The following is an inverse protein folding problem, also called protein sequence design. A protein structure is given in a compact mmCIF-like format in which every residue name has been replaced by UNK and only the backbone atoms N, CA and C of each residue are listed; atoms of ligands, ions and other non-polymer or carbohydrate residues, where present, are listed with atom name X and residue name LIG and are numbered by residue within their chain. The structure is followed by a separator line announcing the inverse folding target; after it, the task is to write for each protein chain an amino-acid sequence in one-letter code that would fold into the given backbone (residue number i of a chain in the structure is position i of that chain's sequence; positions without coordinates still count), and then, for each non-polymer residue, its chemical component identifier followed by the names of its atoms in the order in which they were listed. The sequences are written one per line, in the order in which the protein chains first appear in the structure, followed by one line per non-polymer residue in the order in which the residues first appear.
data_IF_393754534179
#
_entry.id   IF_393754534179
#
_cell.length_a   1.000
_cell.length_b   1.000
_cell.length_c   1.000
_cell.angle_alpha   90.00
_cell.angle_beta   90.00
_cell.angle_gamma   90.00
#
_symmetry.space_group_name_H-M   'P 1'
#
loop_
_entity.id
_entity.type
_entity.pdbx_description
1 polymer ?
#
# COMPACT_ATOMS: atom_id res chain seq x y z
N UNK A 1 -50.63 -26.40 -18.53
CA UNK A 1 -49.14 -25.77 -19.46
C UNK A 1 -48.90 -24.30 -18.87
N UNK A 2 -48.57 -24.06 -17.61
CA UNK A 2 -48.79 -22.31 -17.76
C UNK A 2 -48.25 -22.11 -16.63
N UNK A 3 -47.64 -22.59 -15.77
CA UNK A 3 -47.09 -22.78 -14.32
C UNK A 3 -45.71 -22.77 -14.20
N UNK A 4 -44.99 -23.80 -15.31
CA UNK A 4 -43.43 -24.13 -15.70
C UNK A 4 -42.55 -22.90 -16.11
N UNK A 5 -42.75 -21.88 -16.54
CA UNK A 5 -41.54 -20.84 -16.99
C UNK A 5 -41.70 -19.62 -16.35
N UNK A 6 -42.38 -19.85 -15.02
CA UNK A 6 -42.06 -18.72 -14.07
C UNK A 6 -41.16 -19.12 -13.07
N UNK A 7 -41.03 -20.87 -12.95
CA UNK A 7 -39.52 -21.56 -12.27
C UNK A 7 -38.13 -21.08 -12.73
N UNK A 8 -38.64 -21.42 -14.13
CA UNK A 8 -36.96 -21.38 -14.53
C UNK A 8 -35.96 -19.90 -14.76
N UNK A 9 -37.41 -18.79 -14.79
CA UNK A 9 -36.70 -17.43 -14.67
C UNK A 9 -36.10 -17.48 -13.25
N UNK A 10 -36.73 -17.95 -12.10
CA UNK A 10 -36.42 -17.48 -10.75
C UNK A 10 -34.73 -18.23 -10.65
N UNK A 11 -34.61 -19.49 -11.47
CA UNK A 11 -33.39 -20.12 -11.06
C UNK A 11 -32.35 -19.38 -11.74
N UNK A 12 -32.28 -18.59 -12.65
CA UNK A 12 -31.01 -17.83 -13.41
C UNK A 12 -30.43 -16.88 -12.77
N UNK A 13 -31.13 -16.33 -11.52
CA UNK A 13 -30.66 -15.20 -10.85
C UNK A 13 -30.06 -15.52 -9.86
N UNK A 14 -29.61 -16.45 -9.32
CA UNK A 14 -28.83 -16.99 -7.85
C UNK A 14 -27.69 -17.31 -8.36
N UNK A 15 -26.23 -17.15 -9.33
CA UNK A 15 -25.44 -17.64 -9.80
C UNK A 15 -24.19 -16.54 -9.96
N UNK A 16 -24.33 -15.03 -9.50
CA UNK A 16 -23.26 -14.16 -10.09
C UNK A 16 -23.37 -13.59 -8.44
N UNK A 17 -22.69 -14.52 -7.81
CA UNK A 17 -22.17 -14.09 -6.26
C UNK A 17 -20.58 -13.64 -7.38
N UNK A 18 -20.41 -12.39 -7.41
CA UNK A 18 -19.17 -12.15 -8.56
C UNK A 18 -17.98 -11.93 -7.22
N UNK A 19 -16.96 -13.18 -7.54
CA UNK A 19 -16.27 -13.35 -6.36
C UNK A 19 -15.17 -11.97 -6.52
N UNK A 20 -15.71 -11.05 -5.79
CA UNK A 20 -14.64 -9.70 -5.52
C UNK A 20 -13.04 -10.56 -5.28
N UNK A 21 -12.33 -10.54 -6.31
CA UNK A 21 -10.93 -10.72 -6.51
C UNK A 21 -10.64 -9.52 -5.57
N UNK A 22 -10.69 -9.73 -4.00
CA UNK A 22 -9.71 -8.95 -3.01
C UNK A 22 -8.18 -8.14 -3.75
N UNK A 23 -8.30 -7.31 -4.07
CA UNK A 23 -7.04 -6.77 -4.51
C UNK A 23 -5.71 -7.30 -3.84
N UNK A 24 -4.87 -7.99 -4.30
CA UNK A 24 -3.66 -8.34 -3.62
C UNK A 24 -2.78 -7.44 -3.23
N UNK A 25 -2.17 -6.84 -2.07
CA UNK A 25 -1.12 -6.13 -1.83
C UNK A 25 0.13 -6.64 -1.28
N UNK A 26 1.34 -6.19 -1.89
CA UNK A 26 2.19 -6.40 -1.41
C UNK A 26 3.29 -5.64 -0.59
N UNK A 27 3.83 -6.06 0.25
CA UNK A 27 4.67 -5.02 1.33
C UNK A 27 6.02 -6.10 1.21
N UNK A 28 6.97 -5.11 1.15
CA UNK A 28 8.82 -5.65 1.36
C UNK A 28 9.51 -4.78 1.77
N UNK A 29 10.55 -5.68 2.48
CA UNK A 29 11.73 -4.84 3.00
C UNK A 29 12.73 -4.88 1.34
N UNK A 30 12.72 -5.82 1.12
CA UNK A 30 13.78 -5.58 -0.11
C UNK A 30 13.51 -4.25 -1.37
N UNK A 31 14.93 -4.32 -1.74
CA UNK A 31 14.75 -3.09 -2.91
C UNK A 31 14.61 -3.98 -4.11
N UNK A 32 13.52 -3.39 -5.04
CA UNK A 32 12.68 -4.00 -5.62
C UNK A 32 13.16 -2.95 -7.07
N UNK A 33 13.15 -3.69 -8.47
CA UNK A 33 13.48 -2.85 -9.53
C UNK A 33 12.29 -2.57 -9.56
N UNK A 34 11.95 -1.55 -11.50
CA UNK A 34 10.73 -1.12 -12.29
C UNK A 34 10.58 -2.55 -12.89
N UNK A 35 11.28 -3.41 -13.40
CA UNK A 35 11.07 -4.58 -14.25
C UNK A 35 10.32 -5.74 -12.79
N UNK A 36 11.04 -6.08 -11.21
CA UNK A 36 10.47 -6.52 -10.66
C UNK A 36 8.64 -6.09 -10.32
N UNK A 37 8.93 -4.93 -10.30
CA UNK A 37 6.90 -4.69 -10.40
C UNK A 37 6.55 -5.00 -11.43
N UNK A 38 6.77 -4.47 -12.76
CA UNK A 38 6.15 -5.08 -13.54
C UNK A 38 5.72 -6.02 -14.04
N UNK A 39 6.82 -6.94 -13.81
CA UNK A 39 6.18 -8.52 -13.38
C UNK A 39 5.26 -8.70 -12.38
N UNK A 40 5.63 -8.74 -11.00
CA UNK A 40 4.49 -8.47 -10.50
C UNK A 40 3.05 -8.33 -10.76
N UNK A 41 2.88 -6.76 -11.76
CA UNK A 41 2.09 -5.92 -12.38
C UNK A 41 1.28 -7.27 -13.57
N UNK A 42 1.95 -7.60 -13.96
CA UNK A 42 1.56 -8.26 -15.21
C UNK A 42 0.68 -9.84 -14.01
N UNK A 43 1.44 -10.33 -13.16
CA UNK A 43 0.84 -11.48 -12.49
C UNK A 43 -0.43 -11.18 -11.82
N UNK A 44 -1.12 -10.17 -11.59
CA UNK A 44 -2.10 -9.75 -11.06
C UNK A 44 -2.10 -8.70 -9.81
N UNK A 45 -0.49 -8.49 -9.37
CA UNK A 45 -0.56 -7.82 -8.24
C UNK A 45 -0.25 -6.00 -8.60
N UNK A 46 -1.57 -5.30 -8.36
CA UNK A 46 -2.21 -4.49 -8.90
C UNK A 46 -1.81 -3.12 -7.90
N UNK A 47 -1.14 -3.78 -6.21
CA UNK A 47 -1.27 -3.01 -5.29
C UNK A 47 0.09 -3.08 -4.56
N UNK A 48 0.63 -2.02 -4.21
CA UNK A 48 2.15 -1.86 -3.40
C UNK A 48 1.79 -0.97 -2.46
N UNK A 49 2.57 -1.49 -0.84
CA UNK A 49 2.43 -0.22 0.16
C UNK A 49 3.89 -0.61 0.92
N UNK A 50 4.14 0.36 1.26
CA UNK A 50 5.44 0.78 1.66
C UNK A 50 5.85 1.27 3.12
N UNK A 51 6.05 0.63 3.84
CA UNK A 51 6.82 1.25 4.84
C UNK A 51 7.88 2.34 4.91
N UNK A 52 7.62 3.84 5.15
CA UNK A 52 8.34 5.01 4.79
C UNK A 52 9.05 5.16 5.93
N UNK A 53 8.83 5.11 7.40
CA UNK A 53 9.52 5.81 8.79
C UNK A 53 9.72 4.71 9.59
N UNK A 54 10.90 4.69 10.05
CA UNK A 54 11.11 3.72 10.99
C UNK A 54 10.63 3.80 12.71
N UNK A 55 10.72 3.30 13.66
CA UNK A 55 9.84 3.70 14.74
C UNK A 55 11.20 3.62 15.52
N UNK A 56 12.99 3.53 14.93
CA UNK A 56 13.46 4.84 15.34
C UNK A 56 14.17 6.04 15.05
N UNK A 57 13.00 6.74 14.35
CA UNK A 57 13.16 7.88 13.98
C UNK A 57 14.16 8.20 12.57
N UNK A 58 13.27 7.46 11.75
CA UNK A 58 14.08 7.80 10.68
C UNK A 58 13.42 7.37 9.27
N UNK A 59 13.65 7.69 7.97
CA UNK A 59 12.58 7.52 6.63
C UNK A 59 13.41 6.31 6.19
N UNK A 60 12.51 5.55 6.02
CA UNK A 60 12.82 3.93 5.02
C UNK A 60 13.33 4.79 3.25
N UNK A 61 14.76 4.75 3.20
CA UNK A 61 14.95 4.94 1.80
C UNK A 61 14.79 4.26 0.80
N UNK A 62 14.89 2.37 1.35
CA UNK A 62 14.31 1.57 0.27
C UNK A 62 12.84 1.39 0.02
N UNK A 63 12.12 1.50 1.23
CA UNK A 63 10.63 1.89 1.16
C UNK A 63 10.31 3.06 0.28
N UNK A 64 11.63 4.31 0.36
CA UNK A 64 10.61 5.59 -0.97
C UNK A 64 11.49 5.06 -1.95
N UNK A 65 12.51 4.32 -2.36
CA UNK A 65 12.73 3.61 -3.41
C UNK A 65 11.46 3.25 -4.46
N UNK A 66 11.44 1.89 -3.90
CA UNK A 66 10.40 1.25 -3.62
C UNK A 66 8.72 1.28 -4.57
N UNK A 67 8.27 2.26 -3.47
CA UNK A 67 7.28 3.31 -3.93
C UNK A 67 7.44 3.96 -4.98
N UNK A 68 8.36 5.09 -5.08
CA UNK A 68 8.70 5.43 -6.96
C UNK A 68 8.87 4.64 -8.06
N UNK A 69 9.73 3.17 -7.75
CA UNK A 69 9.68 2.14 -8.37
C UNK A 69 8.40 1.54 -9.17
N UNK A 70 7.55 1.52 -7.90
CA UNK A 70 6.12 0.72 -8.66
C UNK A 70 5.24 1.91 -8.95
N UNK A 71 4.97 2.84 -8.72
CA UNK A 71 4.50 4.15 -9.24
C UNK A 71 4.81 4.26 -10.91
N UNK A 72 5.97 4.09 -10.78
CA UNK A 72 6.95 3.79 -12.60
C UNK A 72 6.35 2.90 -13.57
N UNK A 73 6.24 1.84 -12.64
CA UNK A 73 5.82 0.71 -13.19
C UNK A 73 4.00 0.43 -13.39
N UNK A 74 3.26 1.74 -12.81
CA UNK A 74 1.54 1.57 -13.28
C UNK A 74 1.48 0.35 -12.03
N UNK A 75 2.03 0.36 -11.03
CA UNK A 75 0.61 -0.40 -9.75
C UNK A 75 0.65 0.50 -8.82
N UNK A 76 -0.53 0.74 -8.13
CA UNK A 76 -0.86 1.55 -7.14
C UNK A 76 -0.12 1.53 -6.05
N UNK A 77 0.13 2.52 -5.45
CA UNK A 77 1.18 2.83 -4.26
C UNK A 77 0.23 3.84 -3.15
N UNK A 78 0.47 2.98 -2.00
CA UNK A 78 0.49 2.73 -0.45
C UNK A 78 1.45 2.71 0.21
N UNK A 79 1.34 3.79 1.28
CA UNK A 79 2.52 4.44 2.07
C UNK A 79 1.76 4.67 3.46
N UNK A 80 2.79 3.67 4.33
CA UNK A 80 2.44 3.33 6.31
C UNK A 80 4.27 4.03 6.63
N UNK A 81 3.71 4.69 7.83
CA UNK A 81 4.81 5.07 8.28
C UNK A 81 4.51 4.28 9.95
N UNK A 82 5.71 3.69 10.75
CA UNK A 82 5.25 3.34 12.53
C UNK A 82 6.40 4.67 12.87
N UNK A 83 5.25 5.66 13.89
CA UNK A 83 6.05 6.71 14.11
C UNK A 83 6.84 6.62 15.27
N UNK A 84 7.77 7.04 15.42
CA UNK A 84 8.89 7.08 16.93
C UNK A 84 8.46 7.79 17.96
N UNK A 85 7.45 7.41 18.99
CA UNK A 85 7.06 7.55 20.19
C UNK A 85 7.49 7.67 21.59
N UNK A 86 8.51 7.51 21.30
CA UNK A 86 9.41 7.31 22.20
C UNK A 86 10.41 8.59 22.84
N UNK A 87 10.86 9.15 23.47
CA UNK A 87 11.74 10.44 23.96
C UNK A 87 13.28 10.13 23.81
N UNK A 88 13.53 8.79 22.65
CA UNK A 88 14.62 8.44 22.18
C UNK A 88 14.71 8.39 20.79
N UNK A 89 14.29 9.35 20.23
CA UNK A 89 14.12 9.22 18.20
C UNK A 89 15.88 9.66 17.96
N UNK A 90 16.33 8.73 16.76
CA UNK A 90 17.92 8.76 16.29
C UNK A 90 17.90 10.39 15.58
N UNK A 91 16.96 11.35 15.16
CA UNK A 91 16.81 12.66 15.02
C UNK A 91 16.64 13.45 15.82
N UNK A 92 15.78 12.98 17.18
CA UNK A 92 15.21 14.14 18.36
C UNK A 92 13.93 14.15 18.01
N UNK A 93 13.48 13.65 16.96
CA UNK A 93 12.19 14.06 16.34
C UNK A 93 11.09 13.18 16.83
N UNK A 94 10.71 14.06 17.93
CA UNK A 94 9.54 13.08 18.42
C UNK A 94 7.98 13.66 18.53
N UNK A 95 8.06 14.75 17.41
CA UNK A 95 6.52 15.34 17.05
C UNK A 95 6.57 14.35 16.03
N UNK A 96 5.00 13.86 15.99
CA UNK A 96 4.59 13.37 14.92
C UNK A 96 4.43 13.84 13.57
N UNK A 97 4.36 15.54 13.90
CA UNK A 97 4.02 16.00 12.58
C UNK A 97 5.57 16.21 11.86
N UNK A 98 6.35 16.54 12.55
CA UNK A 98 8.12 16.52 12.03
C UNK A 98 8.26 15.32 11.31
N UNK A 99 7.92 14.06 11.87
CA UNK A 99 8.41 13.06 11.38
C UNK A 99 7.31 12.62 9.97
N UNK A 100 5.78 13.36 9.67
CA UNK A 100 5.40 13.04 8.74
C UNK A 100 6.27 14.15 7.64
N UNK A 101 6.57 15.05 7.87
CA UNK A 101 6.95 16.12 7.00
C UNK A 101 8.48 15.50 6.19
N UNK A 102 9.18 14.61 7.32
CA UNK A 102 10.36 13.84 6.82
C UNK A 102 10.42 13.24 5.88
N UNK A 103 9.14 12.09 5.41
CA UNK A 103 8.50 11.56 4.78
C UNK A 103 8.13 12.10 3.53
N UNK A 104 6.95 13.18 3.60
CA UNK A 104 6.80 14.11 2.41
C UNK A 104 8.02 14.97 1.88
N UNK A 105 8.97 15.21 2.12
CA UNK A 105 10.40 15.58 1.84
C UNK A 105 11.08 14.41 1.22
N UNK A 106 11.05 13.11 1.40
CA UNK A 106 11.30 12.29 0.48
C UNK A 106 10.86 12.39 -0.70
N UNK A 107 9.85 12.00 -0.12
CA UNK A 107 8.33 12.00 -1.65
C UNK A 107 8.32 13.01 -3.23
N UNK A 108 8.44 14.23 -2.06
CA UNK A 108 8.46 15.88 -2.87
C UNK A 108 9.65 15.63 -3.88
N UNK A 109 10.64 15.32 -4.07
CA UNK A 109 11.52 15.26 -5.42
C UNK A 109 11.04 14.35 -6.52
N UNK A 110 10.30 13.46 -6.37
CA UNK A 110 9.57 12.40 -7.38
C UNK A 110 8.37 12.39 -7.65
N UNK A 111 7.35 14.00 -7.07
CA UNK A 111 6.34 14.28 -7.16
C UNK A 111 5.34 12.78 -6.76
N UNK A 112 5.80 12.31 -6.30
CA UNK A 112 4.88 11.14 -6.20
C UNK A 112 2.86 11.47 -5.39
N UNK A 113 2.03 11.06 -6.79
CA UNK A 113 0.86 10.99 -6.06
C UNK A 113 0.59 9.17 -5.55
N UNK A 114 0.70 9.53 -4.25
CA UNK A 114 0.37 8.41 -3.29
C UNK A 114 -0.79 7.96 -3.02
N UNK A 115 -1.76 7.26 -2.95
CA UNK A 115 -4.01 6.84 -3.02
C UNK A 115 -3.69 7.79 -1.06
N UNK A 116 -2.76 6.33 -0.31
CA UNK A 116 -3.09 6.74 1.12
C UNK A 116 -1.52 6.92 1.75
N UNK A 117 -1.64 7.63 2.88
CA UNK A 117 -0.70 7.40 3.71
C UNK A 117 -1.44 6.60 5.21
N UNK A 118 -0.65 5.84 5.64
CA UNK A 118 -0.94 5.01 6.96
C UNK A 118 -0.46 5.36 7.85
N UNK A 119 -0.65 5.74 9.56
CA UNK A 119 0.01 5.39 10.02
C UNK A 119 0.30 3.83 11.23
N UNK A 120 0.70 3.33 11.37
CA UNK A 120 1.00 1.68 11.73
C UNK A 120 1.37 2.17 13.58
N UNK A 121 -0.06 2.15 14.25
CA UNK A 121 0.04 1.46 15.64
C UNK A 121 0.46 0.36 16.09
N UNK A 122 1.75 0.23 16.35
CA UNK A 122 2.58 -1.59 16.91
C UNK A 122 2.31 -1.39 18.29
N UNK A 123 2.42 -2.37 18.71
CA UNK A 123 2.35 -2.33 21.01
C UNK A 123 3.58 -2.34 21.23
N UNK A 124 4.25 -2.56 20.34
CA UNK A 124 5.97 -2.77 21.20
C UNK A 124 6.71 -1.65 21.55
N UNK A 125 6.33 -0.38 21.37
CA UNK A 125 6.85 0.73 21.73
C UNK A 125 6.82 0.86 23.37
#
# INVERSE_FOLDING_TARGET
MRNSFLLILSFIIITSSGASVLPIVIDTKEALTVEQFTCLNKLGYFNFVAHLYYPEGYVDQVGVQNLVNANKAGVFTHAYITPCTSGICKNNITKSEDQVQEVMNALYPNMLQHNFLYVEVDSKN
#
